data_IF_199059894992
#
_entry.id   IF_199059894992
#
_cell.length_a   1.000
_cell.length_b   1.000
_cell.length_c   1.000
_cell.angle_alpha   90.00
_cell.angle_beta   90.00
_cell.angle_gamma   90.00
#
_symmetry.space_group_name_H-M   'P 1'
#
loop_
_entity.id
_entity.type
_entity.pdbx_description
1 polymer ?
#
# COMPACT_ATOMS: atom_id res chain seq x y z
N UNK A 1 -1.91 -9.01 22.48
CA UNK A 1 -0.82 -9.81 22.57
C UNK A 1 -0.23 -9.70 21.04
N UNK A 2 0.02 -8.54 20.39
CA UNK A 2 0.94 -8.17 19.23
C UNK A 2 1.95 -7.94 19.44
N UNK A 3 2.63 -6.86 20.89
CA UNK A 3 3.77 -6.35 20.94
C UNK A 3 5.16 -6.93 21.23
N UNK A 4 4.86 -8.60 21.88
CA UNK A 4 5.50 -9.31 22.30
C UNK A 4 6.96 -10.12 20.43
N UNK A 5 6.23 -10.23 19.70
CA UNK A 5 6.26 -10.66 18.14
C UNK A 5 7.25 -9.67 17.48
N UNK A 6 6.99 -8.71 17.76
CA UNK A 6 7.74 -7.16 17.27
C UNK A 6 9.43 -7.01 17.50
N UNK A 7 9.28 -7.22 18.57
CA UNK A 7 10.88 -6.88 19.80
C UNK A 7 11.50 -7.72 18.77
N UNK A 8 11.52 -9.21 19.02
CA UNK A 8 12.38 -10.16 18.36
C UNK A 8 12.89 -9.81 16.71
N UNK A 9 11.89 -9.81 16.29
CA UNK A 9 12.01 -9.50 14.28
C UNK A 9 12.62 -8.44 14.05
N UNK A 10 12.24 -7.29 15.01
CA UNK A 10 12.47 -6.19 14.45
C UNK A 10 14.66 -6.29 15.34
N UNK A 11 14.69 -6.74 16.10
CA UNK A 11 16.18 -6.99 16.89
C UNK A 11 17.09 -7.26 16.07
N UNK A 12 16.49 -8.38 14.98
CA UNK A 12 17.05 -9.21 13.97
C UNK A 12 17.79 -8.13 12.55
N UNK A 13 16.46 -7.55 12.33
CA UNK A 13 16.59 -6.43 11.20
C UNK A 13 17.45 -5.54 11.96
N UNK A 14 17.29 -4.89 12.78
CA UNK A 14 18.40 -3.77 13.27
C UNK A 14 19.28 -4.23 13.48
N UNK A 15 19.73 -5.50 13.98
CA UNK A 15 21.76 -5.33 14.40
C UNK A 15 22.08 -6.14 12.94
N UNK A 16 21.15 -5.97 12.10
CA UNK A 16 21.85 -6.28 10.49
C UNK A 16 22.26 -5.19 10.24
N UNK A 17 21.67 -3.76 10.47
CA UNK A 17 21.88 -2.59 9.42
C UNK A 17 22.21 -1.96 10.38
N UNK A 18 22.35 -1.71 11.80
CA UNK A 18 22.79 -0.80 13.04
C UNK A 18 24.34 -0.19 12.71
N UNK A 19 24.96 -0.59 11.96
CA UNK A 19 26.42 -0.03 11.99
C UNK A 19 26.61 0.05 10.20
N UNK A 20 25.65 0.09 9.59
CA UNK A 20 25.59 0.77 7.83
C UNK A 20 25.29 2.17 8.09
N UNK A 21 25.31 2.88 7.08
CA UNK A 21 25.04 4.17 6.64
C UNK A 21 23.90 4.24 5.94
N UNK A 22 22.40 4.91 6.02
CA UNK A 22 21.32 4.94 5.64
C UNK A 22 20.76 3.94 6.69
N UNK A 23 21.30 3.23 7.71
CA UNK A 23 20.09 1.86 8.25
C UNK A 23 19.31 2.52 8.68
N UNK A 24 18.37 3.69 8.77
CA UNK A 24 17.17 4.00 9.21
C UNK A 24 15.90 2.96 8.05
N UNK A 25 16.58 3.99 6.95
CA UNK A 25 15.41 3.37 5.03
C UNK A 25 15.41 2.03 5.14
N UNK A 26 16.80 1.56 5.40
CA UNK A 26 17.21 -0.33 5.02
C UNK A 26 16.12 -0.87 6.28
N UNK A 27 16.00 -0.28 7.77
CA UNK A 27 15.59 -1.05 8.91
C UNK A 27 13.81 -1.13 8.35
N UNK A 28 13.23 0.20 7.98
CA UNK A 28 12.28 0.62 7.84
C UNK A 28 11.52 -0.30 6.37
N UNK A 29 12.29 -0.77 5.35
CA UNK A 29 12.19 -1.42 4.51
C UNK A 29 11.77 -3.05 4.77
N UNK A 30 12.73 -3.30 5.34
CA UNK A 30 12.17 -4.64 5.61
C UNK A 30 11.51 -4.82 6.89
N UNK A 31 11.22 -3.98 7.93
CA UNK A 31 9.66 -3.84 8.50
C UNK A 31 8.88 -3.86 7.92
N UNK A 32 8.90 -3.46 6.46
CA UNK A 32 7.56 -3.21 5.62
C UNK A 32 7.72 -4.36 5.12
N UNK A 33 8.58 -5.06 4.55
CA UNK A 33 8.13 -6.31 3.72
C UNK A 33 8.18 -7.52 5.11
N UNK A 34 8.17 -7.63 5.98
CA UNK A 34 7.78 -8.27 7.28
C UNK A 34 6.06 -8.14 7.25
N UNK A 35 5.87 -7.31 7.34
CA UNK A 35 4.38 -6.60 8.07
C UNK A 35 3.47 -6.44 6.65
N UNK A 36 3.96 -5.81 5.77
CA UNK A 36 3.57 -5.29 4.47
C UNK A 36 3.25 -3.86 4.36
N UNK A 37 3.47 -3.38 5.90
CA UNK A 37 3.21 -1.98 5.94
C UNK A 37 3.94 -1.37 7.52
N UNK A 38 3.93 0.08 7.78
CA UNK A 38 4.82 -0.01 9.16
C UNK A 38 4.04 0.39 10.11
N UNK A 39 4.19 -0.74 11.28
CA UNK A 39 2.82 -0.86 12.03
C UNK A 39 4.00 0.65 13.08
N UNK A 40 3.12 1.25 13.52
CA UNK A 40 3.33 2.25 14.95
C UNK A 40 3.82 1.79 15.99
N UNK A 41 3.89 0.15 16.64
CA UNK A 41 4.23 -0.57 18.01
C UNK A 41 6.08 -1.43 17.06
N UNK A 42 5.64 -1.24 15.79
CA UNK A 42 7.38 -1.51 15.66
C UNK A 42 7.92 -0.35 14.80
N UNK A 43 7.45 0.96 14.70
CA UNK A 43 8.19 2.37 14.68
C UNK A 43 8.55 2.44 15.99
N UNK A 44 7.50 2.63 17.03
CA UNK A 44 8.56 3.17 18.49
C UNK A 44 9.39 1.99 18.64
N UNK A 45 9.51 0.63 17.99
CA UNK A 45 10.37 -0.31 18.48
C UNK A 45 11.66 -0.09 17.79
N UNK A 46 11.79 0.16 16.65
CA UNK A 46 12.74 0.80 15.79
C UNK A 46 13.31 1.92 16.32
N UNK A 47 12.31 2.84 16.34
CA UNK A 47 12.87 4.18 17.48
C UNK A 47 13.91 3.99 18.64
N UNK A 48 13.44 3.16 19.28
CA UNK A 48 14.56 2.87 20.58
C UNK A 48 15.41 1.84 20.37
N UNK A 49 15.80 0.83 19.21
CA UNK A 49 16.83 0.26 19.59
C UNK A 49 17.91 1.01 18.24
N UNK A 50 17.30 2.11 17.62
CA UNK A 50 18.65 2.79 16.63
C UNK A 50 18.71 4.22 17.56
N UNK A 51 17.80 4.15 18.81
CA UNK A 51 18.04 5.62 19.27
C UNK A 51 18.38 6.60 18.63
N UNK A 52 16.76 7.09 18.05
CA UNK A 52 16.49 8.24 16.91
C UNK A 52 15.37 8.30 17.31
N UNK A 53 14.66 9.37 17.75
CA UNK A 53 13.46 9.86 17.68
C UNK A 53 12.24 9.58 16.45
N UNK A 54 11.26 9.13 17.56
CA UNK A 54 10.08 8.83 17.15
C UNK A 54 9.70 9.62 15.39
N UNK A 55 9.67 11.55 15.74
CA UNK A 55 9.81 11.98 14.27
C UNK A 55 10.78 11.53 13.72
N UNK A 56 11.48 11.19 13.33
CA UNK A 56 12.74 10.64 12.27
C UNK A 56 12.06 9.51 11.73
N UNK A 57 11.84 8.83 12.15
CA UNK A 57 11.15 7.66 11.64
C UNK A 57 9.81 7.82 10.86
N UNK A 58 9.05 9.47 11.21
CA UNK A 58 7.65 9.59 10.59
C UNK A 58 8.13 10.33 9.14
N UNK A 59 9.02 10.81 9.45
CA UNK A 59 9.96 11.96 8.41
C UNK A 59 10.15 11.28 7.63
N UNK A 60 10.82 10.32 7.56
CA UNK A 60 11.65 9.26 6.52
C UNK A 60 10.19 8.39 5.90
N UNK A 61 9.37 8.08 6.73
CA UNK A 61 8.06 6.98 6.46
C UNK A 61 7.19 8.53 5.77
N UNK A 62 7.07 9.53 5.40
CA UNK A 62 6.10 10.66 4.67
C UNK A 62 6.91 11.19 3.81
N UNK A 63 8.30 11.47 3.66
CA UNK A 63 9.04 11.61 2.95
C UNK A 63 9.35 10.82 1.28
N UNK A 64 9.12 9.30 2.31
CA UNK A 64 9.13 8.05 0.68
C UNK A 64 8.53 7.35 0.69
N UNK A 65 7.35 7.88 -0.26
CA UNK A 65 6.36 7.45 -0.85
C UNK A 65 5.79 5.83 -1.28
N UNK A 66 7.33 4.99 -0.71
CA UNK A 66 7.30 3.74 -0.61
C UNK A 66 6.63 2.84 0.42
N UNK A 67 7.15 3.99 1.86
CA UNK A 67 6.26 3.44 2.98
C UNK A 67 4.62 3.57 3.42
N UNK A 68 4.71 2.57 3.51
CA UNK A 68 2.60 2.68 4.18
C UNK A 68 2.80 2.60 5.46
N UNK A 69 1.88 3.44 5.97
CA UNK A 69 1.93 3.28 7.34
C UNK A 69 0.16 2.85 7.80
N UNK A 70 -0.62 2.37 7.01
CA UNK A 70 -1.77 1.47 7.07
C UNK A 70 -1.58 0.12 6.34
N UNK A 71 -2.12 -0.66 6.99
CA UNK A 71 -2.80 -1.99 6.78
C UNK A 71 -2.88 -2.15 4.83
N UNK A 72 -1.91 -2.97 4.28
CA UNK A 72 -2.55 -2.92 2.68
C UNK A 72 -3.60 -4.25 2.59
N UNK A 73 -4.88 -3.86 1.93
CA UNK A 73 -6.20 -4.79 2.04
C UNK A 73 -5.67 -6.22 1.29
N UNK A 74 -6.11 -6.87 1.50
CA UNK A 74 -5.89 -8.07 0.34
C UNK A 74 -5.71 -8.25 -0.86
N UNK A 75 -6.84 -7.01 -1.54
CA UNK A 75 -6.46 -6.63 -2.48
C UNK A 75 -6.18 -5.18 -3.05
N UNK A 76 -4.75 -4.51 -3.64
CA UNK A 76 -4.83 -3.70 -3.68
C UNK A 76 -5.72 -2.45 -4.80
N UNK A 77 -6.36 -1.81 -5.20
CA UNK A 77 -7.15 -1.15 -5.82
C UNK A 77 -5.62 0.04 -6.65
N UNK A 78 -5.61 0.23 -7.80
CA UNK A 78 -4.32 1.28 -8.05
C UNK A 78 -5.12 2.04 -9.30
N UNK A 79 -6.09 3.17 -8.78
CA UNK A 79 -6.62 4.09 -9.72
C UNK A 79 -5.68 4.81 -10.64
N UNK A 80 -5.16 4.98 -11.94
CA UNK A 80 -4.57 5.84 -12.63
C UNK A 80 -5.39 7.21 -12.83
N UNK A 81 -4.77 7.89 -12.49
CA UNK A 81 -4.93 9.79 -12.59
C UNK A 81 -4.00 10.21 -13.37
N UNK A 82 -3.03 9.71 -14.43
CA UNK A 82 -2.31 10.26 -15.20
C UNK A 82 -2.84 11.03 -16.26
N UNK A 83 -2.97 12.10 -16.96
CA UNK A 83 -3.51 12.92 -18.32
C UNK A 83 -4.50 12.15 -18.85
N UNK A 84 -3.83 11.19 -19.26
CA UNK A 84 -4.96 10.86 -20.78
C UNK A 84 -6.12 9.67 -19.72
N UNK A 85 -5.46 9.51 -18.56
CA UNK A 85 -6.44 8.81 -17.57
C UNK A 85 -7.87 9.44 -17.09
N UNK A 86 -7.20 10.90 -16.67
CA UNK A 86 -8.44 12.08 -15.86
C UNK A 86 -8.80 12.05 -17.10
N UNK A 87 -8.32 12.68 -18.36
CA UNK A 87 -9.58 13.34 -19.42
C UNK A 87 -10.48 12.45 -19.84
N UNK A 88 -10.14 11.02 -19.63
CA UNK A 88 -10.90 9.59 -20.22
C UNK A 88 -12.00 9.08 -18.56
N UNK A 89 -11.94 10.20 -18.08
CA UNK A 89 -12.91 9.97 -16.99
C UNK A 89 -12.07 8.86 -15.52
N UNK A 90 -10.74 9.03 -15.65
CA UNK A 90 -10.56 8.06 -14.17
C UNK A 90 -10.64 8.52 -12.95
N UNK A 91 -11.42 9.83 -12.73
CA UNK A 91 -12.13 10.76 -11.81
C UNK A 91 -13.53 9.90 -11.36
N UNK A 92 -14.20 9.87 -12.21
CA UNK A 92 -15.41 8.89 -12.43
C UNK A 92 -15.08 7.31 -11.84
N UNK A 93 -14.00 6.60 -12.23
CA UNK A 93 -13.65 5.36 -11.77
C UNK A 93 -13.62 5.45 -9.84
N UNK A 94 -12.30 6.88 -9.62
CA UNK A 94 -12.46 6.89 -8.27
C UNK A 94 -13.77 7.01 -7.26
N UNK A 95 -14.25 7.84 -7.76
CA UNK A 95 -15.50 8.13 -7.31
C UNK A 95 -16.31 6.96 -6.84
N UNK A 96 -16.70 5.96 -8.19
CA UNK A 96 -17.02 4.92 -8.35
C UNK A 96 -16.73 3.81 -7.40
N UNK A 97 -15.81 3.49 -6.93
CA UNK A 97 -14.83 2.66 -6.09
C UNK A 97 -14.64 3.17 -4.90
N UNK A 98 -15.01 4.15 -4.27
CA UNK A 98 -15.62 5.12 -3.28
C UNK A 98 -16.79 4.42 -2.83
N UNK A 99 -17.77 4.80 -3.52
CA UNK A 99 -19.35 4.69 -3.12
C UNK A 99 -19.12 3.12 -2.93
N UNK A 100 -18.40 1.87 -4.22
CA UNK A 100 -18.70 0.94 -3.88
C UNK A 100 -18.04 0.61 -2.77
N UNK A 101 -17.03 1.16 -2.28
CA UNK A 101 -16.29 0.14 -1.27
C UNK A 101 -16.48 0.85 0.34
N UNK A 102 -17.65 2.27 0.32
CA UNK A 102 -17.93 2.89 1.38
C UNK A 102 -16.63 2.93 1.81
N UNK A 103 -15.40 4.10 1.25
CA UNK A 103 -13.98 4.22 2.08
C UNK A 103 -13.34 5.41 1.40
N UNK A 104 -12.94 5.89 1.65
CA UNK A 104 -12.07 7.68 0.69
C UNK A 104 -10.80 6.73 0.24
N UNK A 105 -10.05 8.00 -0.34
CA UNK A 105 -8.70 7.88 -0.94
C UNK A 105 -7.45 7.25 -0.27
N UNK A 106 -6.48 6.43 -0.07
CA UNK A 106 -5.87 5.66 0.49
C UNK A 106 -6.01 4.91 1.60
N UNK A 107 -7.32 4.30 1.84
CA UNK A 107 -7.95 3.59 2.89
C UNK A 107 -8.00 2.20 2.31
N UNK A 108 -8.42 1.41 3.78
CA UNK A 108 -8.21 0.06 3.83
C UNK A 108 -9.97 -0.45 3.79
N UNK A 109 -10.61 -1.22 3.11
CA UNK A 109 -11.86 -1.38 3.50
C UNK A 109 -12.10 -1.76 5.17
N UNK A 110 -13.34 -2.37 6.01
CA UNK A 110 -12.99 -2.06 7.37
C UNK A 110 -12.69 -4.08 7.45
N UNK A 111 -13.22 -4.89 6.65
CA UNK A 111 -12.91 -6.08 6.33
C UNK A 111 -11.42 -6.67 6.18
N UNK A 112 -10.84 -5.67 5.83
CA UNK A 112 -9.66 -5.58 5.16
C UNK A 112 -9.20 -6.35 3.65
N UNK A 113 -10.22 -6.24 3.34
CA UNK A 113 -10.39 -6.74 1.69
C UNK A 113 -9.58 -6.16 0.82
N UNK A 114 -10.29 -5.06 0.82
CA UNK A 114 -9.46 -4.22 -0.56
C UNK A 114 -9.07 -2.50 0.36
N UNK A 115 -7.63 -1.77 -0.51
CA UNK A 115 -7.36 -1.36 -0.25
C UNK A 115 -7.35 0.27 -1.67
N UNK A 116 -7.94 0.85 -1.25
CA UNK A 116 -8.14 1.77 -2.65
C UNK A 116 -6.77 2.93 -2.64
N UNK A 117 -6.03 2.86 -3.80
CA UNK A 117 -5.15 4.18 -4.02
C UNK A 117 -5.51 5.32 -5.33
N UNK A 118 -4.65 6.31 -5.18
CA UNK A 118 -4.83 6.93 -6.49
C UNK A 118 -3.16 6.64 -6.60
N UNK A 119 -2.80 6.35 -8.31
CA UNK A 119 -1.53 6.67 -8.56
C UNK A 119 -1.11 7.72 -9.69
N UNK A 120 -0.16 7.97 -9.95
CA UNK A 120 -0.25 9.01 -10.99
C UNK A 120 0.02 8.81 -12.44
N UNK A 121 0.35 8.05 -12.34
CA UNK A 121 0.79 7.32 -13.97
C UNK A 121 1.62 5.31 -13.75
N UNK A 122 0.65 4.83 -14.55
CA UNK A 122 1.21 3.51 -14.87
C UNK A 122 1.57 2.88 -16.19
N UNK A 123 1.69 3.93 -17.22
CA UNK A 123 2.40 4.04 -18.76
C UNK A 123 1.36 3.42 -19.43
N UNK A 124 0.19 2.96 -19.14
CA UNK A 124 -1.12 2.19 -19.95
C UNK A 124 -1.51 3.55 -20.75
N UNK A 125 -1.08 4.31 -21.06
CA UNK A 125 -2.20 5.27 -21.90
C UNK A 125 -2.94 5.27 -22.95
N UNK A 126 -2.55 3.83 -23.70
CA UNK A 126 -3.13 3.60 -24.61
C UNK A 126 -4.62 2.74 -24.80
N UNK A 127 -5.16 1.87 -23.30
CA UNK A 127 -6.20 1.70 -22.69
C UNK A 127 -6.84 2.79 -21.64
N UNK A 128 -6.49 3.81 -21.46
CA UNK A 128 -6.82 4.40 -20.51
C UNK A 128 -8.58 4.98 -21.06
N UNK A 129 -9.36 4.84 -19.73
CA UNK A 129 -8.91 5.20 -18.22
C UNK A 129 -8.30 3.51 -18.05
N UNK A 130 -7.03 3.19 -17.12
CA UNK A 130 -6.56 2.13 -16.67
C UNK A 130 -6.35 1.96 -14.96
N UNK A 131 -7.10 1.12 -14.33
CA UNK A 131 -6.51 0.40 -13.20
C UNK A 131 -5.62 -0.60 -12.64
N UNK A 132 -4.97 -0.29 -11.84
CA UNK A 132 -4.10 -1.84 -11.27
C UNK A 132 -5.21 -2.38 -10.45
N UNK A 133 -5.50 -3.94 -10.00
CA UNK A 133 -5.65 -4.61 -8.97
C UNK A 133 -4.49 -5.63 -8.89
N UNK A 134 -3.90 -5.35 -7.72
CA UNK A 134 -2.93 -6.10 -7.57
C UNK A 134 -1.95 -6.19 -8.74
N UNK A 135 -1.46 -7.07 -8.99
CA UNK A 135 -0.28 -6.83 -9.93
C UNK A 135 -0.91 -6.95 -11.54
N UNK A 136 -2.72 -7.46 -11.87
CA UNK A 136 -3.45 -7.11 -12.84
C UNK A 136 -3.79 -5.60 -13.78
N UNK A 137 -3.62 -5.45 -14.84
CA UNK A 137 -4.04 -4.21 -15.21
C UNK A 137 -4.74 -4.00 -16.47
N UNK A 138 -6.05 -3.50 -15.73
CA UNK A 138 -7.67 -3.53 -16.43
C UNK A 138 -7.14 -2.10 -17.50
N UNK A 139 -7.39 -2.30 -18.72
CA UNK A 139 -7.72 -1.02 -19.54
C UNK A 139 -9.32 -0.76 -20.21
N UNK A 140 -9.40 0.56 -20.20
CA UNK A 140 -10.40 0.62 -20.61
C UNK A 140 -12.01 0.43 -19.58
N UNK A 141 -11.27 0.87 -18.78
CA UNK A 141 -12.28 0.25 -17.73
C UNK A 141 -13.31 1.79 -17.65
N UNK A 142 -14.99 0.87 -17.46
CA UNK A 142 -16.00 2.01 -16.89
C UNK A 142 -16.45 2.02 -15.90
N UNK A 143 -16.89 2.86 -15.18
CA UNK A 143 -17.88 2.69 -13.81
C UNK A 143 -18.86 1.17 -13.85
N UNK A 144 -19.87 0.79 -14.37
CA UNK A 144 -20.41 -0.08 -14.89
C UNK A 144 -18.98 -1.64 -14.55
N UNK A 145 -18.06 -1.60 -14.99
CA UNK A 145 -17.81 -2.98 -14.85
C UNK A 145 -17.30 -3.15 -13.43
N UNK A 146 -16.71 -1.93 -12.51
CA UNK A 146 -16.11 -1.93 -11.81
C UNK A 146 -16.86 -2.96 -10.54
N UNK A 147 -18.31 -3.31 -10.14
CA UNK A 147 -18.69 -4.54 -9.97
C UNK A 147 -18.61 -5.86 -10.03
N UNK A 148 -18.33 -5.70 -11.11
CA UNK A 148 -18.06 -6.91 -11.77
C UNK A 148 -16.62 -7.66 -11.76
N UNK A 149 -15.31 -6.46 -11.86
CA UNK A 149 -14.19 -6.23 -11.24
C UNK A 149 -14.02 -6.89 -9.83
N UNK A 150 -14.78 -6.53 -9.02
CA UNK A 150 -14.76 -6.74 -7.99
C UNK A 150 -15.08 -7.93 -7.20
N UNK A 151 -16.41 -8.72 -7.81
CA UNK A 151 -17.02 -10.03 -7.85
C UNK A 151 -15.87 -11.19 -8.30
N UNK A 152 -15.32 -10.93 -9.30
CA UNK A 152 -14.00 -11.85 -10.02
C UNK A 152 -12.95 -11.91 -9.14
N UNK A 153 -12.39 -10.65 -8.35
CA UNK A 153 -11.45 -10.89 -7.61
C UNK A 153 -11.68 -11.85 -6.45
N UNK A 154 -12.97 -11.33 -5.05
CA UNK A 154 -13.05 -12.11 -4.27
C UNK A 154 -13.53 -13.79 -4.83
N UNK A 155 -13.54 -13.96 -5.47
CA UNK A 155 -13.46 -15.46 -6.29
C UNK A 155 -12.25 -15.66 -6.28
N UNK A 156 -11.03 -14.96 -6.40
CA UNK A 156 -9.30 -15.49 -6.71
C UNK A 156 -8.84 -15.74 -5.45
N UNK A 157 -9.06 -16.85 -4.65
CA UNK A 157 -7.96 -16.73 -3.76
C UNK A 157 -6.66 -16.60 -3.75
N UNK A 158 -6.01 -15.09 -3.47
CA UNK A 158 -4.38 -14.87 -4.01
C UNK A 158 -3.53 -15.95 -3.61
N UNK A 159 -3.00 -16.64 -4.56
CA UNK A 159 -2.25 -17.68 -3.87
C UNK A 159 -0.59 -16.62 -4.02
N UNK A 160 -0.31 -15.97 -2.69
CA UNK A 160 1.25 -15.25 -2.40
C UNK A 160 2.15 -15.68 -2.80
N UNK A 161 2.46 -16.81 -3.95
CA UNK A 161 4.17 -16.92 -4.25
C UNK A 161 5.09 -16.35 -2.90
N UNK A 162 5.68 -17.07 -1.95
CA UNK A 162 6.85 -16.61 -1.45
C UNK A 162 8.41 -16.06 -2.67
#
# INVERSE_FOLDING_TARGET
>A
METANFSENISKVVQRWKNKEGNLIMVLHQVQSLYGYVPRGAALEVASQLKVPLARIYEVITFYHLFKITPPGKHNISVCMGTACYLRGGSRLVDEFKKTLNIEEAQTTPDGEFHLQIVRCIGCCGIAPAIVVDDEVHGSVKPEMIKGIMEGISGKETVHAN
#
